data_IF_195900816918
#
_entry.id   IF_195900816918
#
_cell.length_a   1.000
_cell.length_b   1.000
_cell.length_c   1.000
_cell.angle_alpha   90.00
_cell.angle_beta   90.00
_cell.angle_gamma   90.00
#
_symmetry.space_group_name_H-M   'P 1'
#
loop_
_entity.id
_entity.type
_entity.pdbx_description
1 polymer ?
#
# COMPACT_ATOMS: atom_id res chain seq x y z
N UNK A 1 44.08 47.84 -26.12
CA UNK A 1 44.23 46.87 -25.40
C UNK A 1 43.78 47.64 -24.12
N UNK A 2 42.47 46.63 -23.40
CA UNK A 2 41.20 47.12 -22.36
C UNK A 2 40.24 46.78 -22.43
N UNK A 3 39.78 45.66 -23.02
CA UNK A 3 38.41 45.17 -23.27
C UNK A 3 38.25 43.26 -22.91
N UNK A 4 39.12 42.77 -22.13
CA UNK A 4 39.85 41.69 -21.69
C UNK A 4 39.03 40.68 -20.27
N UNK A 5 38.56 42.28 -19.72
CA UNK A 5 38.56 42.18 -18.25
C UNK A 5 36.88 42.19 -17.80
N UNK A 6 35.62 42.02 -18.96
CA UNK A 6 34.28 42.14 -18.21
C UNK A 6 33.61 40.83 -18.58
N UNK A 7 34.58 39.45 -18.78
CA UNK A 7 33.95 38.21 -18.22
C UNK A 7 34.16 38.25 -17.31
N UNK A 8 32.88 38.91 -15.98
CA UNK A 8 32.29 38.26 -15.21
C UNK A 8 31.80 37.24 -15.52
N UNK A 9 32.39 35.92 -14.71
CA UNK A 9 32.10 34.31 -14.76
C UNK A 9 30.97 34.55 -13.94
N UNK A 10 29.53 34.08 -14.97
CA UNK A 10 28.55 33.61 -14.11
C UNK A 10 28.31 32.85 -13.59
N UNK A 11 28.18 32.83 -12.07
CA UNK A 11 28.14 31.45 -11.81
C UNK A 11 27.10 30.78 -12.33
N UNK A 12 27.75 29.24 -12.17
CA UNK A 12 26.95 28.38 -12.53
C UNK A 12 25.92 28.08 -11.96
N UNK A 13 24.98 28.17 -12.29
CA UNK A 13 23.26 27.90 -12.13
C UNK A 13 22.73 26.68 -11.77
N UNK A 14 23.38 25.68 -11.26
CA UNK A 14 23.30 24.68 -10.92
C UNK A 14 21.49 23.90 -10.33
N UNK A 15 20.65 24.02 -11.82
CA UNK A 15 18.76 24.02 -11.62
C UNK A 15 19.34 22.47 -11.05
N UNK A 16 18.63 22.24 -10.06
CA UNK A 16 18.41 20.73 -9.46
C UNK A 16 17.42 20.35 -9.23
N UNK A 17 16.54 19.92 -10.35
CA UNK A 17 15.96 19.45 -10.66
C UNK A 17 15.03 18.50 -9.70
N UNK A 18 14.22 18.67 -8.65
CA UNK A 18 13.57 17.44 -8.25
C UNK A 18 12.35 16.85 -9.33
N UNK A 19 12.76 15.54 -9.51
CA UNK A 19 11.48 14.65 -10.00
C UNK A 19 10.55 15.23 -9.17
N UNK A 20 8.85 15.32 -10.07
CA UNK A 20 7.99 15.77 -8.93
C UNK A 20 7.63 14.03 -8.65
N UNK A 21 6.76 13.95 -7.79
CA UNK A 21 6.34 12.72 -6.48
C UNK A 21 5.31 11.90 -7.37
N UNK A 22 3.99 13.57 -8.74
CA UNK A 22 3.07 12.48 -9.09
C UNK A 22 3.37 13.23 -10.70
N UNK A 23 3.05 12.50 -11.43
CA UNK A 23 3.26 13.13 -13.06
C UNK A 23 1.74 12.42 -13.30
N UNK A 24 0.82 13.20 -14.24
CA UNK A 24 -0.05 12.85 -14.85
C UNK A 24 0.26 12.26 -16.14
N UNK A 25 -0.23 11.61 -16.66
CA UNK A 25 -0.07 10.34 -17.65
C UNK A 25 -1.05 9.93 -18.62
N UNK A 26 -1.93 10.43 -19.57
CA UNK A 26 -2.52 9.25 -20.69
C UNK A 26 -3.93 9.05 -19.81
N UNK A 27 -4.80 9.76 -18.84
CA UNK A 27 -5.43 9.81 -18.00
C UNK A 27 -5.39 9.06 -16.55
N UNK A 28 -4.07 8.98 -16.07
CA UNK A 28 -3.58 8.18 -15.15
C UNK A 28 -3.12 9.19 -13.97
N UNK A 29 -2.74 9.32 -12.91
CA UNK A 29 -1.56 9.71 -12.31
C UNK A 29 -0.86 8.68 -11.92
N UNK A 30 0.55 9.02 -12.20
CA UNK A 30 1.64 8.33 -11.69
C UNK A 30 2.22 8.33 -10.35
N UNK A 31 2.70 7.81 -9.16
CA UNK A 31 3.18 8.27 -8.24
C UNK A 31 4.41 7.50 -7.86
N UNK A 32 5.50 8.10 -7.77
CA UNK A 32 6.70 8.07 -7.16
C UNK A 32 6.48 7.46 -5.79
N UNK A 33 6.19 6.23 -5.14
CA UNK A 33 5.60 5.85 -3.66
C UNK A 33 6.90 5.81 -3.27
N UNK A 34 8.03 5.41 -3.26
CA UNK A 34 9.22 5.38 -2.21
C UNK A 34 9.35 7.02 -1.97
N UNK A 35 9.62 8.29 -2.61
CA UNK A 35 9.53 9.50 -2.14
C UNK A 35 7.91 10.03 -1.58
N UNK A 36 6.82 8.98 -1.91
CA UNK A 36 6.02 9.95 -1.16
C UNK A 36 5.54 9.01 0.72
N UNK A 37 6.01 7.69 0.13
CA UNK A 37 5.95 6.86 1.41
C UNK A 37 7.75 7.52 2.77
N UNK A 38 8.64 7.97 2.02
CA UNK A 38 9.75 7.79 2.67
C UNK A 38 9.89 8.58 3.80
N UNK A 39 8.79 8.98 4.26
CA UNK A 39 9.15 9.86 6.15
C UNK A 39 7.73 8.95 6.34
N UNK A 40 7.26 8.64 6.11
CA UNK A 40 5.94 7.52 6.66
C UNK A 40 6.40 6.44 7.51
N UNK A 41 5.94 6.10 8.29
CA UNK A 41 6.10 4.52 8.92
C UNK A 41 5.47 3.36 8.36
N UNK A 42 5.45 3.18 7.05
CA UNK A 42 5.00 2.18 6.24
C UNK A 42 5.75 1.02 5.46
N UNK A 43 5.61 -0.21 6.23
CA UNK A 43 6.05 -1.53 6.24
C UNK A 43 5.84 -1.86 5.27
N UNK A 44 4.44 -2.05 5.02
CA UNK A 44 4.00 -2.66 3.13
C UNK A 44 3.78 -2.72 2.19
N UNK A 45 3.40 -3.15 1.30
CA UNK A 45 2.31 -2.34 -0.39
C UNK A 45 0.78 -2.06 0.03
N UNK A 46 -0.04 -3.10 1.12
CA UNK A 46 -1.11 -2.36 1.50
C UNK A 46 -0.95 -1.03 2.42
N UNK A 47 -0.05 -0.76 3.03
CA UNK A 47 -0.20 0.30 4.12
C UNK A 47 0.33 1.73 2.80
N UNK A 48 1.23 0.89 1.89
CA UNK A 48 1.78 2.24 0.78
C UNK A 48 0.53 2.64 -0.01
N UNK A 49 -0.56 2.12 -0.53
CA UNK A 49 -1.23 2.22 -1.35
C UNK A 49 -2.41 2.74 -0.26
N UNK A 50 -2.79 3.11 0.94
CA UNK A 50 -3.85 3.67 1.69
C UNK A 50 -3.27 5.47 1.71
N UNK A 51 -1.77 5.05 1.64
CA UNK A 51 -0.98 7.27 1.18
C UNK A 51 -1.61 7.57 0.31
N UNK A 52 -1.76 7.15 -0.62
CA UNK A 52 -2.25 7.73 -1.90
C UNK A 52 -3.26 8.27 -1.89
N UNK A 53 -2.82 9.67 -2.18
CA UNK A 53 -4.55 10.67 -2.09
C UNK A 53 -5.74 10.24 -2.44
N UNK A 54 -6.39 10.37 -1.54
CA UNK A 54 -8.01 10.16 -1.95
C UNK A 54 -8.57 8.51 -2.08
N UNK A 55 -7.54 7.95 -1.34
CA UNK A 55 -7.37 6.60 -0.96
C UNK A 55 -8.11 6.24 0.14
N UNK A 56 -9.21 5.89 0.57
CA UNK A 56 -9.47 5.52 1.97
C UNK A 56 -9.39 4.02 2.15
N UNK A 57 -10.19 3.73 3.32
CA UNK A 57 -10.41 2.34 3.89
C UNK A 57 -11.74 2.55 4.56
N UNK A 58 -12.55 1.52 3.64
CA UNK A 58 -13.99 1.37 4.50
C UNK A 58 -14.49 0.19 4.06
N UNK A 59 -15.25 -0.71 5.10
CA UNK A 59 -15.39 -2.17 5.02
C UNK A 59 -14.86 -2.66 5.02
N UNK A 60 -13.42 -2.84 5.29
CA UNK A 60 -12.91 -3.92 5.05
C UNK A 60 -12.38 -3.40 3.23
N UNK A 61 -12.35 -2.66 2.83
CA UNK A 61 -12.62 -2.41 1.28
C UNK A 61 -11.84 -1.11 0.82
N UNK A 62 -10.15 -1.18 0.11
CA UNK A 62 -10.27 0.20 -0.69
C UNK A 62 -10.78 1.08 -1.38
N UNK A 63 -11.07 2.10 -1.43
CA UNK A 63 -11.93 3.31 -1.71
C UNK A 63 -11.44 4.08 -2.49
N UNK A 64 -11.43 4.90 -3.94
CA UNK A 64 -10.89 5.77 -4.60
C UNK A 64 -11.66 6.91 -4.38
N UNK A 65 -11.77 8.36 -3.94
CA UNK A 65 -12.49 9.34 -4.07
C UNK A 65 -14.43 8.41 -3.92
N UNK A 66 -14.78 7.84 -3.27
CA UNK A 66 -15.91 7.42 -2.54
C UNK A 66 -16.41 6.18 -3.80
N UNK A 67 -15.43 5.63 -4.42
CA UNK A 67 -15.50 4.55 -5.93
C UNK A 67 -15.11 3.34 -4.79
N UNK A 68 -15.61 1.90 -5.11
CA UNK A 68 -14.36 0.66 -4.85
C UNK A 68 -13.42 0.78 -5.72
N UNK A 69 -12.16 0.09 -5.36
CA UNK A 69 -10.77 0.14 -6.11
C UNK A 69 -10.61 -1.69 -6.24
N UNK A 70 -10.14 -1.52 -7.93
CA UNK A 70 -9.81 -2.92 -8.09
C UNK A 70 -8.19 -2.12 -7.85
N UNK A 71 -7.36 -3.31 -7.43
CA UNK A 71 -5.68 -3.16 -7.46
C UNK A 71 -4.92 -4.31 -7.81
N UNK A 72 -4.29 -3.71 -8.82
CA UNK A 72 -3.45 -4.55 -9.79
C UNK A 72 -2.07 -4.86 -9.43
N UNK A 73 -1.28 -5.60 -9.95
CA UNK A 73 0.25 -6.26 -9.50
C UNK A 73 0.80 -6.26 -11.07
N UNK A 74 1.84 -4.94 -11.53
CA UNK A 74 2.33 -5.15 -12.27
C UNK A 74 2.08 -5.18 -14.16
N UNK A 75 0.49 -4.52 -13.81
CA UNK A 75 -0.76 -4.24 -15.07
C UNK A 75 -0.96 -5.80 -15.49
N UNK A 76 -1.24 -6.49 -14.60
CA UNK A 76 -2.34 -8.14 -14.35
C UNK A 76 -3.10 -8.19 -13.28
N UNK A 77 -4.38 -8.00 -13.94
CA UNK A 77 -5.67 -8.62 -13.08
C UNK A 77 -5.19 -9.93 -12.35
N UNK A 78 -5.65 -10.03 -11.59
CA UNK A 78 -5.52 -11.05 -10.28
C UNK A 78 -6.77 -11.72 -10.21
N UNK A 79 -7.07 -13.16 -10.10
CA UNK A 79 -8.44 -14.02 -10.26
C UNK A 79 -8.53 -14.10 -8.45
N UNK A 80 -7.47 -13.94 -7.87
CA UNK A 80 -7.51 -13.93 -6.14
C UNK A 80 -8.91 -12.85 -5.65
N UNK A 81 -9.34 -13.51 -4.62
CA UNK A 81 -10.01 -12.83 -3.89
C UNK A 81 -9.65 -11.03 -3.41
N UNK A 82 -10.14 -10.76 -2.91
CA UNK A 82 -10.24 -9.22 -2.11
C UNK A 82 -9.20 -9.21 -1.29
N UNK A 83 -9.65 -10.13 -0.26
CA UNK A 83 -8.92 -10.47 0.79
C UNK A 83 -7.43 -10.89 0.76
N UNK A 84 -7.48 -12.28 0.02
CA UNK A 84 -6.31 -13.01 -0.35
C UNK A 84 -5.34 -11.65 -1.01
N UNK A 85 -5.64 -10.91 -1.86
CA UNK A 85 -4.88 -9.70 -2.69
C UNK A 85 -4.48 -8.80 -1.51
N UNK A 86 -5.65 -8.61 -0.69
CA UNK A 86 -5.02 -7.50 0.72
C UNK A 86 -3.52 -8.52 1.38
N UNK A 87 -4.27 -9.78 1.64
CA UNK A 87 -2.91 -10.59 2.55
C UNK A 87 -1.69 -10.55 1.66
N UNK A 88 -1.53 -10.89 0.49
CA UNK A 88 -0.43 -10.43 -0.65
C UNK A 88 0.07 -9.07 -0.63
N UNK A 89 -0.85 -8.12 -0.33
CA UNK A 89 -0.11 -6.78 -0.37
C UNK A 89 0.87 -6.95 0.81
N UNK A 90 -0.07 -7.03 2.02
CA UNK A 90 0.71 -6.55 3.44
C UNK A 90 2.06 -7.73 3.62
N UNK A 91 2.34 -8.77 2.66
CA UNK A 91 3.48 -9.34 2.37
C UNK A 91 4.49 -8.84 1.86
N UNK A 92 4.38 -7.86 0.83
CA UNK A 92 5.30 -7.41 0.11
C UNK A 92 5.70 -6.02 0.91
N UNK A 93 7.45 -6.09 1.16
CA UNK A 93 7.56 -4.73 1.94
C UNK A 93 7.70 -3.31 1.05
N UNK A 94 7.21 -2.19 1.56
CA UNK A 94 7.22 -1.50 0.94
C UNK A 94 8.35 -0.76 0.15
N UNK A 95 9.31 -1.24 0.62
CA UNK A 95 10.92 -1.10 -0.03
C UNK A 95 11.11 -1.56 -1.65
N UNK A 96 10.03 -2.56 -2.06
CA UNK A 96 10.06 -3.43 -3.21
C UNK A 96 9.24 -2.42 -4.31
N UNK A 97 8.43 -1.61 -3.61
CA UNK A 97 7.48 -1.18 -4.33
C UNK A 97 8.46 0.01 -5.44
N UNK A 98 8.42 0.17 -6.83
CA UNK A 98 8.90 1.38 -7.82
C UNK A 98 7.91 2.50 -7.86
N UNK A 99 6.37 2.01 -8.12
CA UNK A 99 5.15 3.25 -8.36
C UNK A 99 3.60 2.98 -8.27
N UNK A 100 3.22 3.46 -8.35
CA UNK A 100 1.48 3.31 -8.51
C UNK A 100 0.70 4.04 -9.49
N UNK A 101 0.42 3.71 -10.09
CA UNK A 101 -0.16 4.09 -10.77
C UNK A 101 -2.14 4.20 -10.56
N UNK A 102 -2.57 5.32 -10.59
CA UNK A 102 -3.76 5.42 -10.08
C UNK A 102 -4.86 6.04 -11.12
N UNK A 103 -5.69 5.19 -11.44
CA UNK A 103 -6.63 5.32 -12.55
C UNK A 103 -8.40 5.80 -11.93
N UNK A 104 -8.69 6.59 -12.32
CA UNK A 104 -10.64 6.91 -11.39
C UNK A 104 -11.61 5.90 -12.89
N UNK A 105 -10.97 5.83 -13.77
CA UNK A 105 -11.66 4.76 -14.65
C UNK A 105 -10.86 4.00 -14.92
N UNK A 106 -10.94 2.65 -14.44
CA UNK A 106 -10.37 1.84 -15.58
C UNK A 106 -10.46 1.89 -16.88
N UNK A 107 -9.17 1.60 -17.61
CA UNK A 107 -9.24 1.21 -19.17
C UNK A 107 -9.65 -0.04 -19.32
N UNK A 108 -10.68 -0.36 -20.60
CA UNK A 108 -11.54 -1.45 -21.07
C UNK A 108 -10.60 -2.92 -21.13
N UNK A 109 -9.44 -2.51 -21.12
CA UNK A 109 -7.92 -3.58 -21.46
C UNK A 109 -8.27 -4.25 -19.72
N UNK A 110 -8.87 -4.44 -19.12
CA UNK A 110 -8.26 -4.81 -17.52
C UNK A 110 -9.78 -5.65 -17.11
N UNK A 111 -10.83 -4.97 -18.07
CA UNK A 111 -11.80 -5.78 -17.91
C UNK A 111 -12.53 -5.37 -16.94
N UNK A 112 -12.14 -4.51 -15.63
CA UNK A 112 -12.62 -3.91 -14.70
C UNK A 112 -13.66 -2.63 -14.76
N UNK A 113 -14.55 -2.82 -13.84
CA UNK A 113 -15.28 -1.16 -13.44
C UNK A 113 -14.97 -0.80 -12.44
N UNK A 114 -15.09 0.77 -12.06
CA UNK A 114 -14.25 1.56 -11.36
C UNK A 114 -13.06 2.05 -11.24
N UNK A 115 -12.67 2.70 -10.51
CA UNK A 115 -11.25 2.55 -10.10
C UNK A 115 -10.56 1.25 -9.86
N UNK A 116 -8.86 1.85 -10.40
CA UNK A 116 -7.89 1.20 -10.60
C UNK A 116 -6.37 1.57 -9.77
N UNK A 117 -6.29 0.90 -9.35
CA UNK A 117 -4.54 0.97 -8.85
C UNK A 117 -3.84 0.12 -9.13
N UNK A 118 -3.00 0.27 -9.90
CA UNK A 118 -1.37 -0.73 -10.56
C UNK A 118 -0.56 -0.31 -9.90
N UNK A 119 0.27 -1.25 -9.07
CA UNK A 119 1.09 -1.13 -8.23
C UNK A 119 2.02 -1.84 -8.92
N UNK A 120 3.23 -1.19 -9.36
CA UNK A 120 4.11 -1.88 -10.01
C UNK A 120 5.55 -2.02 -9.10
N UNK A 121 6.25 -3.52 -8.82
CA UNK A 121 7.28 -3.64 -8.21
C UNK A 121 8.67 -3.54 -8.70
N UNK A 122 9.68 -2.94 -8.26
CA UNK A 122 11.15 -3.26 -8.62
C UNK A 122 11.32 -4.12 -8.84
N UNK A 123 11.67 -4.71 -10.21
CA UNK A 123 12.78 -5.36 -10.65
C UNK A 123 13.37 -5.69 -10.33
N UNK A 124 13.81 -6.67 -9.31
CA UNK A 124 15.71 -7.14 -9.41
C UNK A 124 16.52 -6.46 -10.64
N UNK A 125 17.46 -5.89 -10.80
CA UNK A 125 18.13 -5.79 -12.02
C UNK A 125 19.71 -6.68 -11.37
N UNK A 126 19.70 -7.93 -11.05
CA UNK A 126 20.83 -8.57 -10.84
C UNK A 126 21.41 -8.76 -11.96
N UNK A 127 22.96 -9.10 -11.49
CA UNK A 127 23.35 -9.86 -12.92
C UNK A 127 23.03 -11.13 -13.42
N UNK A 128 23.50 -11.82 -14.06
CA UNK A 128 23.51 -13.19 -14.39
C UNK A 128 23.10 -13.59 -13.11
N UNK A 129 23.15 -13.75 -12.09
CA UNK A 129 22.02 -14.35 -11.04
C UNK A 129 22.64 -13.67 -9.55
N UNK A 130 21.05 -13.45 -8.82
CA UNK A 130 21.31 -12.67 -7.73
C UNK A 130 20.55 -13.19 -6.87
N UNK A 131 20.40 -13.22 -5.34
CA UNK A 131 19.73 -13.23 -3.98
C UNK A 131 19.61 -11.97 -3.55
N UNK A 132 18.23 -11.79 -3.10
CA UNK A 132 17.59 -10.56 -2.25
C UNK A 132 16.94 -11.51 -1.26
N UNK A 133 16.91 -10.63 0.19
CA UNK A 133 16.52 -11.11 1.25
C UNK A 133 16.29 -10.15 2.11
N UNK A 134 15.17 -9.88 2.75
CA UNK A 134 14.85 -9.25 3.65
C UNK A 134 13.82 -10.05 4.43
N UNK A 135 14.28 -9.46 6.19
CA UNK A 135 13.79 -10.36 7.54
C UNK A 135 13.10 -8.99 7.87
N UNK A 136 12.05 -8.93 8.30
CA UNK A 136 11.33 -8.29 9.67
C UNK A 136 10.69 -8.41 10.52
N UNK A 137 11.01 -8.10 11.62
CA UNK A 137 10.26 -8.33 12.62
C UNK A 137 9.52 -6.89 13.28
N UNK A 138 8.21 -7.08 13.73
CA UNK A 138 7.53 -6.20 14.71
C UNK A 138 6.98 -6.43 15.87
N UNK A 139 7.36 -6.02 16.90
CA UNK A 139 6.79 -6.43 18.37
C UNK A 139 5.70 -5.02 18.93
N UNK A 140 4.23 -5.11 19.22
CA UNK A 140 3.28 -4.41 19.50
C UNK A 140 3.07 -4.80 20.83
N UNK A 141 3.30 -3.94 21.78
CA UNK A 141 2.92 -3.93 22.69
C UNK A 141 1.90 -2.71 23.41
N UNK A 142 0.24 -3.44 23.25
CA UNK A 142 -0.27 -1.82 23.90
C UNK A 142 -1.04 -2.13 24.86
N UNK A 143 -1.94 -3.25 24.42
CA UNK A 143 -2.95 -3.97 26.00
C UNK A 143 -3.01 -5.62 25.60
N UNK A 144 -2.38 -5.75 24.65
CA UNK A 144 -2.02 -7.17 24.48
C UNK A 144 -0.83 -7.49 23.40
N UNK A 145 0.22 -8.53 23.55
CA UNK A 145 1.19 -8.89 22.48
C UNK A 145 0.79 -9.10 21.24
N UNK A 146 1.28 -8.45 20.58
CA UNK A 146 1.06 -8.54 19.09
C UNK A 146 3.01 -8.59 17.78
N UNK A 147 2.93 -9.75 17.75
CA UNK A 147 4.15 -10.17 17.01
C UNK A 147 3.82 -10.26 15.08
N UNK A 148 4.36 -9.70 14.63
CA UNK A 148 4.37 -9.78 12.96
C UNK A 148 5.81 -10.41 12.66
N UNK A 149 6.04 -11.20 11.87
CA UNK A 149 7.36 -11.24 11.33
C UNK A 149 7.33 -11.26 9.80
N UNK A 150 7.76 -11.22 9.00
CA UNK A 150 7.81 -11.22 7.47
C UNK A 150 9.35 -11.82 6.94
N UNK A 151 9.77 -12.47 6.33
CA UNK A 151 10.54 -12.81 5.39
C UNK A 151 10.29 -13.13 4.31
N UNK A 152 11.25 -11.90 3.39
CA UNK A 152 11.09 -12.71 1.34
C UNK A 152 12.46 -12.80 0.99
N UNK A 153 12.58 -13.88 0.05
CA UNK A 153 13.50 -14.22 -0.73
C UNK A 153 13.17 -14.28 -2.46
N UNK A 154 13.84 -13.36 -2.99
CA UNK A 154 14.34 -13.33 -4.10
C UNK A 154 15.34 -13.95 -5.03
N UNK A 155 15.29 -14.99 -6.05
CA UNK A 155 16.39 -15.51 -6.62
C UNK A 155 15.68 -14.90 -8.08
N UNK A 156 16.84 -14.56 -8.70
CA UNK A 156 16.46 -14.04 -10.32
C UNK A 156 17.92 -14.37 -11.03
N UNK A 157 17.78 -15.36 -11.65
CA UNK A 157 18.75 -16.06 -12.64
C UNK A 157 18.30 -16.01 -13.91
N UNK A 158 19.05 -16.30 -15.10
CA UNK A 158 19.38 -15.92 -16.65
C UNK A 158 17.60 -17.08 -17.12
N UNK A 159 17.48 -17.92 -16.45
CA UNK A 159 16.26 -18.92 -16.90
C UNK A 159 15.29 -18.37 -16.56
N UNK A 160 14.71 -18.39 -15.27
CA UNK A 160 13.68 -18.08 -14.26
C UNK A 160 14.05 -17.24 -12.87
N UNK A 161 13.06 -16.69 -12.37
CA UNK A 161 12.98 -16.07 -11.33
C UNK A 161 12.19 -17.01 -10.19
N UNK A 162 12.59 -16.66 -8.83
CA UNK A 162 11.44 -16.97 -7.76
C UNK A 162 11.26 -16.02 -6.53
N UNK A 163 10.48 -15.91 -6.35
CA UNK A 163 10.29 -15.15 -5.06
C UNK A 163 9.26 -15.94 -3.87
N UNK A 164 10.10 -16.12 -2.55
CA UNK A 164 8.96 -16.67 -1.76
C UNK A 164 9.15 -15.44 -0.45
N UNK A 165 8.13 -15.45 -0.06
CA UNK A 165 7.53 -14.79 0.71
C UNK A 165 7.04 -15.15 1.70
N UNK A 166 7.14 -14.75 3.22
CA UNK A 166 6.52 -15.47 4.60
C UNK A 166 6.33 -14.52 4.79
N UNK A 167 4.57 -14.70 5.82
CA UNK A 167 4.11 -13.40 6.59
C UNK A 167 3.60 -14.41 7.93
N UNK A 168 3.84 -13.93 9.14
CA UNK A 168 3.46 -14.69 9.75
C UNK A 168 3.29 -13.24 11.03
N UNK A 169 1.54 -13.07 11.46
CA UNK A 169 1.07 -12.34 12.25
C UNK A 169 -0.04 -12.92 13.49
N UNK A 170 0.84 -12.92 14.65
CA UNK A 170 0.53 -13.53 16.09
C UNK A 170 -0.60 -12.15 17.17
N UNK A 171 -1.40 -12.25 17.31
CA UNK A 171 -2.35 -11.15 18.02
C UNK A 171 -3.28 -11.82 18.77
N UNK A 172 -3.40 -11.30 20.08
CA UNK A 172 -4.38 -11.48 20.86
C UNK A 172 -5.42 -10.45 20.68
N UNK A 173 -6.45 -10.67 20.54
CA UNK A 173 -7.67 -9.57 20.58
C UNK A 173 -8.81 -10.05 21.47
N UNK A 174 -9.33 -9.20 22.37
CA UNK A 174 -10.88 -9.76 22.94
C UNK A 174 -12.20 -8.21 22.16
N UNK A 175 -12.67 -9.16 21.55
CA UNK A 175 -14.10 -8.11 21.25
C UNK A 175 -14.86 -8.13 22.67
N UNK A 176 -15.09 -6.83 23.17
CA UNK A 176 -16.33 -6.60 24.02
C UNK A 176 -17.47 -5.99 23.27
N UNK A 177 -18.22 -6.53 23.26
CA UNK A 177 -19.26 -6.12 22.65
C UNK A 177 -20.85 -6.27 23.07
N UNK A 178 -20.96 -4.87 23.72
CA UNK A 178 -22.14 -4.55 24.73
C UNK A 178 -23.32 -4.07 23.34
N UNK A 179 -24.26 -4.96 23.96
CA UNK A 179 -25.25 -4.62 23.34
C UNK A 179 -26.45 -4.28 24.36
N UNK A 180 -27.30 -3.01 23.83
CA UNK A 180 -28.30 -2.85 24.81
C UNK A 180 -29.64 -2.80 23.42
N UNK A 181 -30.37 -3.55 24.05
CA UNK A 181 -31.99 -3.79 23.88
C UNK A 181 -32.81 -2.99 24.27
N UNK A 182 -33.45 -2.29 23.85
CA UNK A 182 -34.80 -1.71 24.88
C UNK A 182 -35.95 -1.96 23.98
N UNK A 183 -36.94 -2.57 25.19
CA UNK A 183 -38.13 -3.39 24.24
C UNK A 183 -39.26 -2.72 25.35
N UNK A 184 -40.02 -2.37 24.32
CA UNK A 184 -41.30 -1.53 24.70
C UNK A 184 -42.46 -2.71 24.80
N UNK A 185 -42.93 -2.73 25.89
CA UNK A 185 -44.00 -3.77 25.60
C UNK A 185 -45.40 -2.84 25.70
N UNK A 186 -46.59 -3.32 24.64
CA UNK A 186 -47.73 -3.16 24.47
C UNK A 186 -48.61 -2.20 25.60
N UNK A 187 -47.93 -2.71 27.30
CA UNK A 187 -48.33 -2.44 28.65
C UNK A 187 -47.81 -0.69 28.43
N UNK A 188 -46.93 -0.26 27.74
CA UNK A 188 -46.20 1.20 28.39
C UNK A 188 -44.99 0.91 29.05
N UNK A 189 -44.60 -0.70 29.29
CA UNK A 189 -43.48 -0.51 30.50
C UNK A 189 -41.81 -0.73 29.61
N UNK A 190 -40.75 -0.55 29.81
CA UNK A 190 -39.93 -0.53 29.05
C UNK A 190 -38.96 -1.31 29.91
N UNK A 191 -38.62 -2.25 29.02
CA UNK A 191 -37.33 -3.57 29.85
C UNK A 191 -36.15 -3.33 28.64
N UNK A 192 -34.88 -2.98 30.27
CA UNK A 192 -33.87 -2.80 29.47
C UNK A 192 -32.76 -3.72 29.85
N UNK A 193 -32.36 -4.60 28.43
CA UNK A 193 -31.37 -5.88 28.74
C UNK A 193 -29.83 -5.43 28.34
N UNK A 194 -29.10 -5.51 28.81
CA UNK A 194 -27.57 -5.45 28.75
C UNK A 194 -27.07 -6.91 28.41
N UNK A 195 -26.37 -7.26 27.26
CA UNK A 195 -25.92 -8.94 27.29
C UNK A 195 -24.38 -8.80 27.20
N UNK A 196 -23.39 -8.40 27.86
CA UNK A 196 -21.90 -8.52 27.83
C UNK A 196 -21.70 -9.92 27.61
N UNK A 197 -21.18 -9.99 26.11
CA UNK A 197 -20.18 -11.21 25.37
C UNK A 197 -18.74 -10.97 25.32
N UNK A 198 -17.96 -11.95 25.77
CA UNK A 198 -16.91 -12.09 26.15
C UNK A 198 -16.48 -12.74 25.19
N UNK A 199 -15.84 -12.69 23.78
CA UNK A 199 -15.66 -13.88 22.69
C UNK A 199 -13.95 -13.72 23.01
#
# INVERSE_FOLDING_TARGET
KQLDSLYQSLPEVMITGQRPIVKAEQGKLVYDLPRLIGNLPVDNAYDAVKELPGVTEMNGGLMLAGQGVTVILDGKVTTMSTEQLYSLLKSIPSSRIEKAEVMYNAPARYQVRGALINITLKQSTGGPSSWQGELYGKYNQKHYEGFNERASLIYNGNKFSADFLYSHNHGRGYSLTDKEAMHSLADGSVHHITTDEMG
#
